data_IF_236850452319
#
_entry.id   IF_236850452319
#
_cell.length_a   1.000
_cell.length_b   1.000
_cell.length_c   1.000
_cell.angle_alpha   90.00
_cell.angle_beta   90.00
_cell.angle_gamma   90.00
#
_symmetry.space_group_name_H-M   'P 1'
#
loop_
_entity.id
_entity.type
_entity.pdbx_description
1 polymer ?
#
# COMPACT_ATOMS: atom_id res chain seq x y z
N UNK A 1 16.85 -42.47 24.86
CA UNK A 1 17.63 -41.32 24.29
C UNK A 1 17.68 -41.08 23.20
N UNK A 2 16.73 -39.95 22.91
CA UNK A 2 16.26 -39.10 21.48
C UNK A 2 17.61 -38.24 21.48
N UNK A 3 18.48 -38.27 20.72
CA UNK A 3 19.28 -37.26 20.60
C UNK A 3 18.21 -36.18 19.80
N UNK A 4 18.57 -34.75 20.01
CA UNK A 4 18.30 -33.91 19.64
C UNK A 4 18.96 -33.53 17.99
N UNK A 5 17.66 -33.98 16.91
CA UNK A 5 18.73 -33.32 15.18
C UNK A 5 19.12 -32.22 15.26
N UNK A 6 20.68 -32.37 15.44
CA UNK A 6 21.48 -30.74 15.01
C UNK A 6 20.50 -30.05 13.60
N UNK A 7 20.40 -28.87 14.01
CA UNK A 7 19.70 -27.69 12.90
C UNK A 7 20.32 -27.69 11.41
N UNK A 8 19.80 -28.61 10.65
CA UNK A 8 20.37 -28.58 8.89
C UNK A 8 20.95 -27.18 8.74
N UNK A 9 22.45 -27.26 8.63
CA UNK A 9 23.30 -25.92 8.29
C UNK A 9 22.97 -25.35 6.79
N UNK A 10 21.55 -24.57 6.71
CA UNK A 10 20.96 -24.18 5.28
C UNK A 10 22.00 -23.15 5.76
N UNK A 11 22.43 -22.79 4.13
CA UNK A 11 22.97 -20.98 4.46
C UNK A 11 22.05 -19.95 4.53
N UNK A 12 22.67 -18.92 5.00
CA UNK A 12 21.88 -17.88 5.11
C UNK A 12 21.39 -17.32 3.55
N UNK A 13 21.87 -18.08 2.17
CA UNK A 13 21.26 -17.74 0.89
C UNK A 13 19.66 -18.29 0.75
N UNK A 14 20.00 -19.87 1.28
CA UNK A 14 18.45 -20.55 1.38
C UNK A 14 17.84 -20.15 2.05
N UNK A 15 18.02 -19.32 3.49
CA UNK A 15 16.86 -19.36 4.26
C UNK A 15 16.30 -17.88 4.03
N UNK A 16 17.26 -16.93 3.26
CA UNK A 16 16.72 -15.56 2.44
C UNK A 16 15.76 -15.99 1.55
N UNK A 17 15.90 -17.00 0.71
CA UNK A 17 15.25 -17.50 -0.57
C UNK A 17 13.69 -17.79 -0.22
N UNK A 18 14.64 -18.30 1.21
CA UNK A 18 12.73 -19.39 1.97
C UNK A 18 11.41 -18.34 2.58
N UNK A 19 12.38 -17.08 2.89
CA UNK A 19 12.04 -15.92 3.68
C UNK A 19 11.07 -15.17 2.64
N UNK A 20 11.90 -15.32 1.27
CA UNK A 20 11.08 -14.11 0.48
C UNK A 20 9.91 -14.88 -0.15
N UNK A 21 9.74 -16.12 -0.11
CA UNK A 21 8.64 -17.39 -0.59
C UNK A 21 7.76 -17.51 -0.12
N UNK A 22 7.66 -17.30 1.93
CA UNK A 22 7.16 -17.36 2.64
C UNK A 22 6.27 -15.74 2.82
N UNK A 23 7.22 -14.97 2.64
CA UNK A 23 6.41 -13.40 2.19
C UNK A 23 5.63 -13.29 1.30
N UNK A 24 5.79 -13.95 -0.34
CA UNK A 24 5.72 -13.82 -1.25
C UNK A 24 4.01 -14.51 -1.17
N UNK A 25 3.77 -15.36 -0.32
CA UNK A 25 2.84 -16.60 0.40
C UNK A 25 1.94 -15.76 1.09
N UNK A 26 2.10 -14.68 1.51
CA UNK A 26 1.50 -14.02 3.15
C UNK A 26 1.60 -15.14 4.16
N UNK A 27 2.52 -15.88 4.37
CA UNK A 27 3.14 -16.45 5.41
C UNK A 27 3.67 -15.83 6.17
N UNK A 28 3.57 -14.40 6.97
CA UNK A 28 4.12 -13.29 7.50
C UNK A 28 4.89 -14.09 8.49
N UNK A 29 4.72 -14.68 9.70
CA UNK A 29 5.28 -14.86 10.42
C UNK A 29 6.47 -16.26 10.44
N UNK A 30 6.42 -17.03 9.03
CA UNK A 30 7.42 -17.32 8.81
C UNK A 30 8.56 -16.86 8.00
N UNK A 31 7.90 -16.13 7.19
CA UNK A 31 9.18 -15.07 7.01
C UNK A 31 9.89 -13.98 7.61
N UNK A 32 9.63 -13.57 8.77
CA UNK A 32 9.50 -12.93 9.91
C UNK A 32 10.60 -14.26 10.26
N UNK A 33 10.62 -15.37 10.81
CA UNK A 33 11.55 -16.10 11.28
C UNK A 33 12.70 -16.53 10.70
N UNK A 34 12.56 -16.68 9.08
CA UNK A 34 13.61 -16.79 7.93
C UNK A 34 14.61 -15.17 8.51
N UNK A 35 13.71 -14.53 8.34
CA UNK A 35 14.79 -13.35 7.84
C UNK A 35 15.41 -12.96 9.66
N UNK A 36 14.79 -13.18 10.86
CA UNK A 36 15.89 -12.97 11.75
C UNK A 36 16.67 -14.03 11.83
N UNK A 37 16.47 -15.29 11.13
CA UNK A 37 17.44 -16.30 11.51
C UNK A 37 19.40 -15.80 10.56
N UNK A 38 18.35 -15.12 9.33
CA UNK A 38 19.83 -14.61 8.43
C UNK A 38 20.52 -13.45 9.22
N UNK A 39 19.61 -12.78 10.00
CA UNK A 39 20.53 -11.66 10.71
C UNK A 39 21.31 -11.84 11.77
N UNK A 40 21.08 -13.32 12.63
CA UNK A 40 21.76 -13.62 13.74
C UNK A 40 23.02 -13.89 12.50
N UNK A 41 22.98 -14.49 11.31
CA UNK A 41 24.61 -14.73 10.68
C UNK A 41 24.99 -13.72 9.46
N UNK A 42 24.90 -12.69 10.08
CA UNK A 42 25.48 -11.64 9.45
C UNK A 42 26.72 -11.48 9.35
N UNK A 43 27.76 -12.50 10.02
CA UNK A 43 29.17 -12.10 9.63
C UNK A 43 29.50 -13.03 8.16
N UNK A 44 28.26 -14.47 8.04
CA UNK A 44 28.70 -15.05 6.87
C UNK A 44 28.20 -14.26 5.73
N UNK A 45 26.98 -13.50 5.94
CA UNK A 45 27.10 -13.53 4.78
C UNK A 45 26.43 -12.01 4.60
N UNK A 46 27.02 -10.74 5.27
CA UNK A 46 26.52 -9.16 4.56
C UNK A 46 25.50 -9.37 4.12
N UNK A 47 25.58 -9.55 2.90
CA UNK A 47 24.63 -8.84 1.70
C UNK A 47 23.30 -9.43 1.57
N UNK A 48 23.00 -10.77 2.04
CA UNK A 48 21.92 -11.67 2.40
C UNK A 48 21.48 -11.06 3.98
N UNK A 49 22.07 -10.57 5.01
CA UNK A 49 21.56 -10.18 6.23
C UNK A 49 21.02 -8.71 6.09
N UNK A 50 22.07 -7.69 5.11
CA UNK A 50 21.29 -6.39 4.78
C UNK A 50 19.78 -6.47 4.23
N UNK A 51 19.75 -7.44 3.20
CA UNK A 51 18.95 -7.88 2.62
C UNK A 51 17.47 -8.16 3.77
N UNK A 52 18.28 -9.27 4.68
CA UNK A 52 16.69 -9.88 5.48
C UNK A 52 16.43 -8.65 6.58
N UNK A 53 17.50 -8.00 6.79
CA UNK A 53 16.99 -6.38 7.77
C UNK A 53 16.35 -5.52 7.10
N UNK A 54 16.18 -5.36 6.25
CA UNK A 54 15.20 -4.05 5.06
C UNK A 54 13.73 -4.96 5.20
N UNK A 55 13.97 -6.22 4.81
CA UNK A 55 12.37 -6.89 5.07
C UNK A 55 11.81 -7.22 6.04
N UNK A 56 12.80 -7.32 7.06
CA UNK A 56 12.26 -7.55 8.33
C UNK A 56 11.74 -6.34 9.03
N UNK A 57 12.20 -5.31 8.74
CA UNK A 57 11.52 -4.15 8.68
C UNK A 57 10.04 -3.47 8.31
N UNK A 58 9.96 -3.84 6.93
CA UNK A 58 9.10 -3.75 6.06
C UNK A 58 8.04 -4.81 6.72
N UNK A 59 8.13 -5.90 7.26
CA UNK A 59 7.33 -6.76 7.86
C UNK A 59 6.58 -6.00 9.20
N UNK A 60 7.21 -5.52 9.96
CA UNK A 60 7.22 -4.70 10.97
C UNK A 60 6.09 -3.83 10.98
N UNK A 61 6.56 -2.86 9.79
CA UNK A 61 5.79 -1.82 9.36
C UNK A 61 4.44 -2.00 8.88
N UNK A 62 4.44 -3.10 8.43
CA UNK A 62 2.98 -3.90 8.09
C UNK A 62 1.91 -3.72 8.66
N UNK A 63 2.70 -4.68 10.25
CA UNK A 63 1.88 -4.87 11.46
C UNK A 63 1.97 -3.56 12.48
N UNK A 64 2.50 -2.54 12.06
CA UNK A 64 2.62 -1.41 12.81
C UNK A 64 3.01 -1.34 14.34
N UNK A 65 4.36 -1.97 13.95
CA UNK A 65 5.16 -2.46 14.83
C UNK A 65 6.49 -1.27 14.86
N UNK A 66 6.23 0.04 14.88
CA UNK A 66 7.36 1.02 14.56
C UNK A 66 8.27 1.29 14.94
N UNK A 67 8.80 0.47 16.23
CA UNK A 67 10.05 0.72 17.36
C UNK A 67 10.71 -0.25 16.55
N UNK A 68 10.16 -1.31 16.31
CA UNK A 68 11.07 -2.86 15.62
C UNK A 68 11.28 -2.36 14.48
N UNK A 69 10.39 -1.93 13.57
CA UNK A 69 10.39 -1.51 11.91
C UNK A 69 11.81 -0.63 11.67
N UNK A 70 11.91 0.34 12.87
CA UNK A 70 12.92 1.33 12.54
C UNK A 70 14.32 1.01 12.78
N UNK A 71 14.15 -0.02 14.00
CA UNK A 71 15.52 -0.29 14.04
C UNK A 71 16.12 -1.51 13.52
N UNK A 72 15.24 -2.18 13.06
CA UNK A 72 15.31 -2.80 11.73
C UNK A 72 16.13 -2.49 10.47
N UNK A 73 15.08 -1.30 9.99
CA UNK A 73 15.38 -0.45 8.94
C UNK A 73 17.24 0.66 9.07
N UNK A 74 16.87 0.78 10.66
CA UNK A 74 18.50 1.12 10.65
C UNK A 74 19.62 0.03 10.59
N UNK A 75 19.30 -0.88 11.56
CA UNK A 75 20.35 -2.17 11.34
C UNK A 75 20.69 -2.17 10.22
N UNK A 76 20.01 -2.47 9.08
CA UNK A 76 20.06 -2.98 7.50
C UNK A 76 21.16 -1.94 6.87
N UNK A 77 20.72 -0.72 7.02
CA UNK A 77 21.36 0.59 6.89
C UNK A 77 22.58 0.40 7.06
N UNK A 78 22.82 0.54 8.27
CA UNK A 78 24.43 0.52 9.00
C UNK A 78 25.22 -0.98 8.75
N UNK A 79 24.56 -1.97 8.10
CA UNK A 79 25.13 -3.03 7.89
C UNK A 79 25.72 -3.03 6.18
N UNK A 80 25.01 -2.19 5.82
CA UNK A 80 25.10 -1.89 4.35
C UNK A 80 26.11 -1.05 4.10
N UNK A 81 26.25 -0.55 4.60
CA UNK A 81 27.14 0.94 5.03
C UNK A 81 28.33 0.29 5.02
N UNK A 82 28.40 -0.16 5.82
CA UNK A 82 29.92 -0.55 6.15
C UNK A 82 30.31 -1.72 5.84
N UNK A 83 29.68 -2.32 4.71
CA UNK A 83 29.81 -3.36 3.50
C UNK A 83 30.17 -2.66 2.08
N UNK A 84 30.29 -1.60 2.00
CA UNK A 84 29.65 -0.93 0.47
C UNK A 84 28.88 -1.38 -0.46
N UNK A 85 27.92 -1.73 0.22
CA UNK A 85 26.39 -2.63 -0.84
C UNK A 85 25.60 -1.56 -0.51
N UNK A 86 25.48 -0.51 -1.35
CA UNK A 86 25.30 0.86 -2.10
C UNK A 86 23.61 0.38 -2.35
N UNK A 87 23.25 -0.44 -2.87
CA UNK A 87 21.67 -1.15 -3.23
C UNK A 87 21.05 -1.27 -1.95
N UNK A 88 21.36 -2.10 -1.37
CA UNK A 88 20.98 -2.72 0.19
C UNK A 88 20.93 -1.40 0.78
N UNK A 89 21.86 -0.48 1.15
CA UNK A 89 21.51 0.43 2.65
C UNK A 89 20.36 1.81 1.46
N UNK A 90 20.26 1.46 0.26
CA UNK A 90 19.46 2.58 -0.75
C UNK A 90 17.83 1.59 0.18
N UNK A 91 17.84 0.23 -0.42
CA UNK A 91 16.56 -0.68 -0.05
C UNK A 91 16.03 -0.55 1.59
N UNK A 92 17.28 0.13 2.44
CA UNK A 92 16.74 0.24 3.70
C UNK A 92 16.20 1.32 4.48
N UNK A 93 17.12 2.44 3.47
CA UNK A 93 16.76 3.85 3.46
C UNK A 93 15.11 4.28 3.22
N UNK A 94 14.68 3.18 2.13
CA UNK A 94 13.33 3.53 1.43
C UNK A 94 12.48 3.19 2.34
N UNK A 95 13.00 2.02 3.19
CA UNK A 95 12.24 1.36 3.95
C UNK A 95 11.95 2.31 5.50
N UNK A 96 12.77 2.89 5.78
CA UNK A 96 13.01 3.80 7.02
C UNK A 96 12.06 4.97 6.21
N UNK A 97 12.23 5.77 5.09
CA UNK A 97 11.56 6.47 5.01
C UNK A 97 10.08 6.18 4.50
N UNK A 98 9.51 5.23 4.29
CA UNK A 98 8.46 4.79 4.23
C UNK A 98 7.33 4.30 5.67
N UNK A 99 8.44 3.89 6.84
CA UNK A 99 7.81 4.16 8.08
C UNK A 99 7.29 5.57 8.49
N UNK A 100 8.37 6.58 8.08
CA UNK A 100 8.25 8.39 8.50
C UNK A 100 7.18 8.68 7.89
N UNK A 101 6.91 8.40 6.31
CA UNK A 101 5.64 8.50 5.28
C UNK A 101 4.48 8.08 5.93
N UNK A 102 4.12 6.67 6.31
CA UNK A 102 3.19 6.50 6.99
C UNK A 102 2.77 6.81 8.44
N UNK A 103 3.64 7.25 9.10
CA UNK A 103 3.41 7.92 10.12
C UNK A 103 3.01 9.83 10.45
N UNK A 104 2.75 9.85 8.71
CA UNK A 104 2.51 11.18 8.42
C UNK A 104 3.62 12.51 8.28
N UNK A 105 4.83 11.79 9.17
CA UNK A 105 6.67 12.73 8.97
C UNK A 105 7.26 12.98 7.45
N UNK A 106 7.13 13.79 7.01
CA UNK A 106 6.52 13.72 5.28
C UNK A 106 8.61 14.26 5.09
N UNK A 107 8.67 15.20 6.59
CA UNK A 107 10.06 16.23 6.21
C UNK A 107 10.96 15.28 6.52
N UNK A 108 10.97 14.00 7.76
CA UNK A 108 11.70 13.14 7.87
C UNK A 108 11.83 11.94 6.63
N UNK A 109 10.75 11.71 5.90
CA UNK A 109 10.73 11.05 5.12
C UNK A 109 11.28 11.03 3.66
N UNK A 110 10.98 12.43 3.49
CA UNK A 110 11.63 12.79 2.05
C UNK A 110 13.62 12.77 1.92
N UNK A 111 14.25 13.18 2.81
CA UNK A 111 15.72 13.34 2.73
C UNK A 111 16.08 11.39 2.66
N UNK A 112 15.47 10.63 3.19
CA UNK A 112 15.49 9.14 3.33
C UNK A 112 15.31 8.37 1.53
N UNK A 113 14.16 9.15 1.10
CA UNK A 113 14.26 9.01 -0.24
C UNK A 113 14.72 9.60 -1.54
N UNK A 114 15.48 10.32 -0.90
CA UNK A 114 16.77 11.41 -1.65
C UNK A 114 17.75 10.68 -1.83
N UNK A 115 17.86 10.38 -0.77
CA UNK A 115 19.19 9.65 -0.74
C UNK A 115 19.11 8.37 -0.81
N UNK A 116 18.14 7.44 -0.75
CA UNK A 116 17.93 6.10 -1.67
C UNK A 116 18.21 6.40 -2.86
N UNK A 117 17.58 7.25 -3.74
CA UNK A 117 18.01 7.88 -5.16
C UNK A 117 19.40 7.76 -5.76
N UNK A 118 19.96 8.31 -4.68
CA UNK A 118 21.69 8.66 -4.72
C UNK A 118 22.61 6.96 -4.85
N UNK A 119 22.21 6.54 -3.96
CA UNK A 119 22.38 5.38 -3.63
C UNK A 119 21.81 4.11 -4.57
N UNK A 120 20.67 4.05 -5.24
CA UNK A 120 20.19 2.88 -5.82
C UNK A 120 20.80 2.57 -6.95
N UNK A 121 21.13 1.49 -7.44
CA UNK A 121 21.91 0.79 -8.33
C UNK A 121 20.88 0.06 -9.76
N UNK A 122 19.76 -0.38 -9.24
CA UNK A 122 18.46 -1.33 -9.42
C UNK A 122 17.53 0.22 -10.08
N UNK A 123 17.17 -0.15 -11.08
CA UNK A 123 15.51 0.16 -11.67
C UNK A 123 14.57 0.28 -10.69
N UNK A 124 14.06 -1.01 -10.02
CA UNK A 124 13.28 -1.47 -9.11
C UNK A 124 13.73 -0.53 -7.69
N UNK A 125 14.75 -0.03 -6.67
CA UNK A 125 14.93 0.49 -5.88
C UNK A 125 14.65 1.88 -6.32
N UNK A 126 15.32 2.64 -7.77
CA UNK A 126 14.78 4.31 -7.95
C UNK A 126 13.43 4.36 -8.11
N UNK A 127 12.55 3.23 -8.34
CA UNK A 127 11.46 3.41 -8.89
C UNK A 127 10.35 3.41 -7.70
N UNK A 128 10.73 2.74 -6.66
CA UNK A 128 10.35 2.47 -4.77
C UNK A 128 9.89 4.00 -4.39
N UNK A 129 11.65 4.29 -4.36
CA UNK A 129 12.29 5.86 -4.33
C UNK A 129 11.38 6.88 -4.79
N UNK A 130 11.53 7.28 -6.16
CA UNK A 130 10.32 8.30 -6.58
C UNK A 130 8.78 7.48 -6.48
N UNK A 131 8.20 6.82 -6.57
CA UNK A 131 6.78 6.53 -6.19
C UNK A 131 6.69 7.14 -5.01
N UNK A 132 7.87 7.01 -3.85
CA UNK A 132 7.37 7.19 -2.44
C UNK A 132 7.77 8.89 -2.10
N UNK A 133 8.69 9.55 -2.84
CA UNK A 133 8.23 11.02 -3.58
C UNK A 133 7.27 11.54 -4.35
N UNK A 134 6.39 10.58 -5.09
CA UNK A 134 5.07 10.83 -5.30
C UNK A 134 4.40 11.28 -4.85
N UNK A 135 4.19 9.90 -3.80
CA UNK A 135 3.41 10.49 -2.84
C UNK A 135 3.16 11.50 -1.67
N UNK A 136 4.41 11.83 -1.35
CA UNK A 136 4.55 13.25 -0.82
C UNK A 136 4.23 14.29 -1.39
N UNK A 137 4.60 13.87 -2.50
CA UNK A 137 4.20 15.73 -3.53
C UNK A 137 2.44 15.92 -3.68
N UNK A 138 2.02 14.63 -3.61
CA UNK A 138 0.82 14.60 -3.62
C UNK A 138 0.38 14.97 -2.49
N UNK A 139 0.38 14.55 -1.34
CA UNK A 139 -0.22 14.53 0.13
C UNK A 139 0.25 16.44 0.43
N UNK A 140 1.43 17.09 -0.29
CA UNK A 140 1.56 18.71 -0.03
C UNK A 140 1.04 19.44 -1.31
N UNK A 141 0.22 18.30 -1.98
CA UNK A 141 -0.64 19.43 -2.94
C UNK A 141 0.30 19.96 -4.47
N UNK A 142 1.53 19.26 -4.04
CA UNK A 142 2.52 19.69 -5.56
C UNK A 142 1.99 18.74 -6.71
N UNK A 143 1.08 18.89 -7.18
CA UNK A 143 0.43 17.16 -8.16
C UNK A 143 1.14 17.90 -9.20
N UNK A 144 1.74 17.83 -9.87
CA UNK A 144 2.29 18.66 -11.29
C UNK A 144 3.75 17.55 -10.83
N UNK A 145 4.67 18.28 -9.41
CA UNK A 145 5.85 17.11 -9.44
C UNK A 145 5.44 15.41 -8.98
N UNK A 146 4.37 15.75 -8.21
CA UNK A 146 3.93 14.39 -7.97
C UNK A 146 3.58 13.61 -9.41
N UNK A 147 2.97 14.35 -10.47
CA UNK A 147 2.27 13.24 -11.56
C UNK A 147 3.99 12.85 -11.95
N UNK A 148 5.25 13.68 -12.62
CA UNK A 148 5.97 13.91 -13.05
C UNK A 148 7.30 12.39 -12.49
N UNK A 149 7.06 12.29 -11.00
CA UNK A 149 7.73 11.36 -10.58
C UNK A 149 6.83 9.89 -9.84
N UNK A 150 5.52 9.78 -10.51
CA UNK A 150 4.57 8.82 -10.82
C UNK A 150 5.53 8.02 -12.29
N UNK A 151 5.24 9.23 -13.05
CA UNK A 151 5.88 8.83 -14.60
C UNK A 151 7.14 8.41 -14.66
N UNK A 152 8.40 9.10 -13.64
CA UNK A 152 9.56 8.63 -13.96
C UNK A 152 9.54 7.14 -13.12
N UNK A 153 8.58 7.08 -11.81
CA UNK A 153 8.54 5.44 -11.15
C UNK A 153 8.34 4.70 -11.93
N UNK A 154 7.06 4.65 -13.01
CA UNK A 154 6.50 3.59 -13.75
C UNK A 154 7.56 4.06 -15.02
N UNK A 155 8.96 4.72 -15.18
CA UNK A 155 9.61 4.03 -16.25
C UNK A 155 10.58 3.24 -15.98
N UNK A 156 10.85 3.05 -14.86
CA UNK A 156 11.73 2.63 -13.94
C UNK A 156 11.20 1.05 -13.41
N UNK A 157 10.15 0.84 -13.36
CA UNK A 157 9.53 -0.40 -13.32
C UNK A 157 9.29 -0.77 -14.67
N UNK A 158 9.02 -0.24 -15.65
CA UNK A 158 9.44 -0.78 -16.60
C UNK A 158 10.35 -1.72 -17.06
N UNK A 159 11.72 -0.90 -16.89
CA UNK A 159 12.63 -0.96 -17.02
C UNK A 159 13.30 -2.34 -15.68
N UNK A 160 12.47 -2.36 -14.91
CA UNK A 160 12.99 -3.43 -14.15
C UNK A 160 11.69 -4.83 -14.06
N UNK A 161 11.27 -5.02 -15.68
CA UNK A 161 10.12 -5.86 -15.71
C UNK A 161 9.06 -5.96 -14.90
N UNK A 162 9.21 -4.91 -13.70
CA UNK A 162 7.85 -5.31 -12.50
C UNK A 162 6.55 -4.96 -13.25
N UNK A 163 5.74 -5.71 -13.68
CA UNK A 163 4.35 -5.56 -13.94
C UNK A 163 3.46 -4.40 -12.55
N UNK A 164 3.77 -5.39 -11.30
CA UNK A 164 3.31 -5.00 -10.08
C UNK A 164 3.55 -3.45 -9.93
N UNK A 165 4.81 -3.26 -10.14
CA UNK A 165 5.16 -2.04 -9.78
C UNK A 165 4.52 -0.79 -10.98
N UNK A 166 4.94 -1.29 -11.81
CA UNK A 166 3.75 -0.26 -12.85
C UNK A 166 2.74 -0.25 -13.01
N UNK A 167 1.81 -1.28 -12.27
CA UNK A 167 0.34 -1.03 -11.69
C UNK A 167 0.10 -0.19 -10.96
N UNK A 168 1.04 -0.31 -9.98
CA UNK A 168 0.77 0.58 -8.49
C UNK A 168 0.66 2.19 -9.01
N UNK A 169 2.12 2.22 -9.69
CA UNK A 169 1.96 3.58 -10.04
C UNK A 169 0.80 4.67 -11.22
N UNK A 170 0.25 3.24 -12.32
CA UNK A 170 -0.44 3.79 -12.64
C UNK A 170 -2.07 4.26 -11.81
N UNK A 171 -1.69 3.45 -10.53
CA UNK A 171 -2.98 3.37 -9.25
C UNK A 171 -3.40 4.42 -8.61
N UNK A 172 -1.57 4.91 -8.20
CA UNK A 172 -1.28 6.04 -7.82
C UNK A 172 -1.64 7.31 -8.43
N UNK A 173 -0.87 7.64 -9.60
CA UNK A 173 -1.26 8.74 -10.48
C UNK A 173 -3.29 9.01 -10.79
N UNK A 174 -3.27 7.92 -11.02
CA UNK A 174 -5.34 8.06 -11.24
C UNK A 174 -5.82 8.29 -9.85
N UNK A 175 -5.26 8.07 -8.94
CA UNK A 175 -5.61 8.84 -7.35
C UNK A 175 -5.03 10.16 -7.28
N UNK A 176 -3.93 10.61 -7.77
CA UNK A 176 -3.56 12.40 -7.50
C UNK A 176 -4.38 12.86 -8.32
N UNK A 177 -5.26 12.52 -10.12
CA UNK A 177 -5.22 13.18 -10.83
C UNK A 177 -6.89 13.14 -10.17
N UNK A 178 -7.62 12.27 -8.92
CA UNK A 178 -9.28 12.70 -8.70
C UNK A 178 -8.86 13.56 -7.38
N UNK A 179 -7.90 13.25 -6.65
CA UNK A 179 -7.34 14.55 -5.74
C UNK A 179 -7.35 16.04 -6.64
N UNK A 180 -6.41 16.23 -7.58
CA UNK A 180 -6.59 17.32 -8.49
C UNK A 180 -7.86 18.03 -9.27
N UNK A 181 -9.15 16.98 -8.94
CA UNK A 181 -9.92 17.39 -9.81
C UNK A 181 -10.31 17.19 -11.46
N UNK A 182 -9.35 15.88 -11.46
CA UNK A 182 -9.52 15.81 -13.10
C UNK A 182 -10.07 14.53 -13.19
N UNK A 183 -11.22 14.02 -13.33
CA UNK A 183 -12.19 12.71 -13.23
C UNK A 183 -11.78 12.22 -14.22
N UNK A 184 -11.83 12.78 -15.43
CA UNK A 184 -11.47 12.43 -16.82
C UNK A 184 -10.54 11.62 -17.44
N UNK A 185 -9.38 12.45 -16.92
CA UNK A 185 -8.14 11.65 -16.88
C UNK A 185 -8.02 10.69 -15.64
N UNK A 186 -8.61 10.81 -14.41
CA UNK A 186 -8.03 9.63 -13.84
C UNK A 186 -8.62 8.81 -14.07
N UNK A 187 -10.24 8.46 -14.70
CA UNK A 187 -10.90 7.68 -15.21
C UNK A 187 -10.09 6.66 -16.43
N UNK A 188 -9.10 7.47 -17.07
CA UNK A 188 -8.65 6.89 -18.74
C UNK A 188 -7.35 5.49 -17.64
N UNK A 189 -6.38 6.99 -16.66
CA UNK A 189 -4.98 6.01 -15.94
C UNK A 189 -5.95 4.54 -15.36
N UNK A 190 -7.02 4.96 -14.36
CA UNK A 190 -7.36 3.94 -13.67
C UNK A 190 -7.72 2.93 -14.56
N UNK A 191 -8.58 2.59 -15.74
CA UNK A 191 -8.97 1.89 -16.35
C UNK A 191 -7.28 1.24 -16.78
N UNK A 192 -6.08 1.45 -17.31
CA UNK A 192 -5.15 1.11 -17.56
C UNK A 192 -4.75 0.03 -16.26
N UNK A 193 -4.70 0.70 -15.29
CA UNK A 193 -4.79 0.66 -13.94
C UNK A 193 -5.14 -0.85 -13.15
N UNK A 194 -6.94 -0.79 -13.78
CA UNK A 194 -7.46 -2.29 -13.76
C UNK A 194 -7.04 -3.39 -14.87
N UNK A 195 -6.92 -2.77 -15.77
CA UNK A 195 -6.25 -3.59 -16.89
C UNK A 195 -4.54 -4.41 -16.03
N UNK A 196 -3.58 -3.89 -16.07
CA UNK A 196 -2.56 -4.09 -15.50
C UNK A 196 -2.73 -5.13 -14.15
N UNK A 197 -3.54 -4.51 -13.24
CA UNK A 197 -3.53 -5.24 -12.00
C UNK A 197 -3.97 -6.96 -12.27
N UNK A 198 -5.21 -6.21 -13.20
CA UNK A 198 -5.49 -7.87 -13.35
C UNK A 198 -4.30 -9.04 -14.05
N UNK A 199 -3.42 -8.76 -15.05
CA UNK A 199 -2.68 -9.01 -15.74
C UNK A 199 -1.21 -10.11 -14.30
N UNK A 200 -1.25 -9.21 -13.50
CA UNK A 200 -0.39 -9.82 -11.89
C UNK A 200 -1.03 -10.75 -11.07
N UNK A 201 -2.47 -10.72 -11.72
CA UNK A 201 -3.35 -11.59 -10.36
C UNK A 201 -3.36 -11.32 -9.26
N UNK A 202 -2.93 -10.14 -8.53
CA UNK A 202 -2.90 -9.40 -7.14
C UNK A 202 -4.62 -8.83 -7.24
N UNK A 203 -5.34 -9.49 -6.29
CA UNK A 203 -6.73 -9.29 -6.15
C UNK A 203 -6.85 -8.12 -5.29
N UNK A 204 -5.89 -7.87 -4.83
CA UNK A 204 -5.86 -6.60 -3.69
C UNK A 204 -5.58 -5.27 -4.74
N UNK A 205 -4.43 -5.55 -5.20
CA UNK A 205 -4.23 -4.50 -6.35
C UNK A 205 -5.93 -4.07 -6.89
N UNK A 206 -6.15 -5.33 -7.95
CA UNK A 206 -7.02 -4.94 -8.81
C UNK A 206 -8.59 -4.33 -8.12
N UNK A 207 -8.43 -4.95 -6.75
CA UNK A 207 -9.95 -4.33 -6.25
C UNK A 207 -9.44 -2.77 -5.58
N UNK A 208 -8.18 -2.63 -5.48
CA UNK A 208 -7.86 -0.84 -5.31
C UNK A 208 -8.06 -0.24 -6.20
N UNK A 209 -7.46 -0.71 -7.60
CA UNK A 209 -8.03 0.25 -9.04
C UNK A 209 -9.57 0.08 -9.22
N UNK A 210 -9.98 -0.82 -9.21
CA UNK A 210 -11.68 -0.11 -9.37
C UNK A 210 -12.30 0.16 -8.65
N UNK A 211 -12.01 0.06 -7.21
CA UNK A 211 -12.36 0.87 -6.09
C UNK A 211 -12.12 2.81 -6.78
N UNK A 212 -11.44 3.06 -7.18
CA UNK A 212 -10.45 4.41 -7.13
C UNK A 212 -11.20 4.71 -8.70
N UNK A 213 -11.48 3.63 -10.05
CA UNK A 213 -11.83 3.71 -11.18
C UNK A 213 -13.92 4.24 -10.53
N UNK A 214 -13.94 3.47 -10.04
CA UNK A 214 -15.76 3.65 -9.14
C UNK A 214 -15.51 4.75 -8.90
N UNK A 215 -14.48 5.49 -7.72
CA UNK A 215 -15.04 7.38 -7.61
C UNK A 215 -14.52 8.00 -8.70
N UNK A 216 -14.34 7.82 -9.74
CA UNK A 216 -13.96 8.73 -10.96
C UNK A 216 -15.08 8.75 -11.55
N UNK A 217 -16.15 7.32 -12.13
CA UNK A 217 -16.87 7.34 -12.20
C UNK A 217 -17.95 8.09 -11.69
N UNK A 218 -18.05 7.93 -10.54
CA UNK A 218 -19.12 8.94 -9.54
C UNK A 218 -18.70 10.63 -9.85
N UNK A 219 -17.76 11.27 -9.89
CA UNK A 219 -17.26 12.29 -10.03
C UNK A 219 -17.57 12.70 -11.66
N UNK A 220 -18.00 11.50 -12.57
CA UNK A 220 -18.13 11.64 -14.17
C UNK A 220 -19.89 11.36 -13.95
N UNK A 221 -20.52 11.53 -13.16
CA UNK A 221 -21.95 11.14 -12.97
C UNK A 221 -22.88 10.02 -13.69
N UNK A 222 -21.39 9.42 -13.85
CA UNK A 222 -21.37 7.56 -14.71
C UNK A 222 -22.18 6.78 -12.83
N UNK A 223 -23.05 6.93 -12.71
CA UNK A 223 -23.19 6.16 -10.96
C UNK A 223 -23.62 4.79 -11.24
N UNK A 224 -24.30 4.42 -12.62
CA UNK A 224 -24.44 2.62 -12.52
C UNK A 224 -23.12 1.98 -12.96
N UNK A 225 -22.06 2.32 -13.67
CA UNK A 225 -21.03 1.63 -13.80
C UNK A 225 -19.95 2.15 -12.87
N UNK A 226 -19.98 3.37 -11.57
CA UNK A 226 -19.32 3.40 -10.55
C UNK A 226 -19.61 2.76 -9.75
N UNK A 227 -21.35 2.08 -9.71
CA UNK A 227 -21.63 1.37 -8.80
C UNK A 227 -21.09 -0.35 -9.14
N UNK A 228 -21.13 -0.88 -10.49
CA UNK A 228 -20.58 -1.47 -10.77
C UNK A 228 -19.08 -2.34 -10.65
N UNK A 229 -18.41 -1.16 -10.62
CA UNK A 229 -16.80 -1.03 -10.09
C UNK A 229 -16.71 -1.10 -8.62
N UNK A 230 -17.47 -0.49 -7.61
CA UNK A 230 -17.34 -0.42 -6.23
C UNK A 230 -17.74 -1.73 -5.78
N UNK A 231 -18.65 -2.14 -6.00
CA UNK A 231 -19.40 -3.33 -5.89
C UNK A 231 -18.65 -4.51 -6.08
N UNK A 232 -17.78 -4.85 -7.16
CA UNK A 232 -16.88 -5.68 -7.61
C UNK A 232 -15.84 -5.61 -6.50
N UNK A 233 -15.32 -4.47 -6.19
CA UNK A 233 -13.89 -4.02 -5.15
C UNK A 233 -14.36 -4.77 -3.90
N UNK A 234 -15.69 -4.23 -3.33
CA UNK A 234 -16.36 -4.52 -2.09
C UNK A 234 -16.21 -5.99 -2.52
N UNK A 235 -16.70 -6.92 -3.69
CA UNK A 235 -16.52 -8.83 -3.31
C UNK A 235 -15.11 -9.20 -3.10
N UNK A 236 -14.01 -8.60 -3.65
CA UNK A 236 -12.78 -8.79 -4.01
C UNK A 236 -12.08 -8.80 -2.25
N UNK A 237 -12.43 -7.05 -1.78
CA UNK A 237 -12.01 -6.76 -0.47
C UNK A 237 -12.51 -7.77 0.70
N UNK A 238 -13.86 -8.22 0.22
CA UNK A 238 -14.11 -9.08 1.46
C UNK A 238 -13.80 -10.29 1.37
N UNK A 239 -13.10 -11.21 0.28
CA UNK A 239 -12.11 -12.60 0.11
C UNK A 239 -11.16 -11.92 0.15
N UNK A 240 -10.08 -10.94 0.12
CA UNK A 240 -9.31 -10.60 0.47
C UNK A 240 -8.91 -10.52 2.38
N UNK A 241 -10.00 -10.02 3.24
CA UNK A 241 -10.13 -10.05 4.42
C UNK A 241 -10.08 -8.91 4.52
N UNK A 242 -10.14 -7.82 3.89
CA UNK A 242 -9.66 -6.02 4.20
C UNK A 242 -10.40 -5.16 4.69
N UNK A 243 -10.88 -5.12 5.36
CA UNK A 243 -12.14 -4.74 6.36
C UNK A 243 -11.64 -2.82 6.17
N UNK A 244 -11.17 -1.94 6.27
CA UNK A 244 -10.50 -1.05 6.01
C UNK A 244 -11.01 -0.56 4.55
N UNK A 245 -11.16 -1.09 3.39
CA UNK A 245 -11.08 -1.17 2.13
C UNK A 245 -12.57 -1.23 2.10
N UNK A 246 -13.39 -2.36 2.59
CA UNK A 246 -14.62 -2.59 2.55
C UNK A 246 -15.49 -1.48 3.17
N UNK A 247 -15.02 -0.99 4.14
CA UNK A 247 -15.83 0.23 4.43
C UNK A 247 -15.62 1.42 3.94
N UNK A 248 -14.63 1.76 3.22
CA UNK A 248 -14.59 2.33 2.17
C UNK A 248 -15.68 2.45 1.03
N UNK A 249 -15.65 1.30 0.51
CA UNK A 249 -16.63 0.65 -1.14
C UNK A 249 -17.84 0.66 -0.51
N UNK A 250 -18.25 0.33 0.67
CA UNK A 250 -19.56 0.74 1.21
C UNK A 250 -20.08 2.29 1.66
N UNK A 251 -19.27 3.55 1.97
CA UNK A 251 -19.55 4.74 2.09
C UNK A 251 -19.15 4.98 0.94
N UNK A 252 -19.01 4.37 0.05
CA UNK A 252 -18.33 5.31 -1.98
C UNK A 252 -20.13 4.57 -1.96
N UNK A 253 -20.99 3.61 -1.89
CA UNK A 253 -21.90 3.23 -2.36
C UNK A 253 -23.19 3.91 -1.69
N UNK A 254 -22.89 3.96 -0.68
CA UNK A 254 -23.95 5.17 0.11
C UNK A 254 -23.69 6.96 -0.52
N UNK A 255 -22.70 7.10 -0.98
CA UNK A 255 -22.86 8.51 -1.79
C UNK A 255 -23.49 7.73 -2.67
N UNK A 256 -23.11 7.04 -3.65
CA UNK A 256 -24.22 6.95 -5.17
C UNK A 256 -25.35 6.70 -5.15
N UNK A 257 -26.16 6.28 -3.85
CA UNK A 257 -27.03 5.95 -3.24
C UNK A 257 -27.72 7.53 -3.14
N UNK A 258 -26.96 8.09 -2.47
CA UNK A 258 -27.52 9.66 -2.34
C UNK A 258 -27.73 10.37 -3.79
N UNK A 259 -27.13 10.59 -4.32
CA UNK A 259 -26.53 10.86 -5.98
C UNK A 259 -28.11 10.44 -6.72
N UNK A 260 -28.41 9.40 -6.30
CA UNK A 260 -30.02 9.08 -6.94
C UNK A 260 -31.01 9.56 -6.24
N UNK A 261 -30.78 9.66 -4.66
CA UNK A 261 -32.13 10.25 -4.09
C UNK A 261 -32.44 9.42 -3.21
N UNK A 262 -31.73 8.20 -2.74
CA UNK A 262 -31.89 7.08 -2.23
C UNK A 262 -31.43 6.93 -0.77
N UNK A 263 -31.98 7.87 0.18
CA UNK A 263 -31.37 8.19 1.44
C UNK A 263 -31.58 6.66 2.70
N UNK A 264 -32.61 6.05 2.05
CA UNK A 264 -32.35 4.84 2.98
C UNK A 264 -31.81 3.40 2.15
N UNK A 265 -31.35 3.28 1.48
CA UNK A 265 -30.39 2.95 0.79
C UNK A 265 -28.79 3.11 0.96
N UNK A 266 -28.96 4.66 0.91
CA UNK A 266 -27.63 5.26 1.76
C UNK A 266 -26.92 4.84 3.13
N UNK A 267 -28.37 4.90 3.81
CA UNK A 267 -28.44 4.40 5.27
C UNK A 267 -28.15 3.09 5.78
N UNK A 268 -28.90 1.80 4.61
CA UNK A 268 -28.29 0.85 4.82
C UNK A 268 -26.87 0.19 4.44
N UNK A 269 -26.29 1.21 3.79
CA UNK A 269 -24.59 1.06 3.08
C UNK A 269 -23.81 1.31 4.83
N UNK A 270 -24.14 2.90 5.01
CA UNK A 270 -23.33 3.40 6.09
C UNK A 270 -23.67 2.34 7.28
N UNK A 271 -24.80 1.70 7.49
CA UNK A 271 -24.91 0.97 8.84
C UNK A 271 -24.09 -0.63 8.71
N UNK A 272 -23.95 -1.08 7.37
CA UNK A 272 -23.16 -2.14 7.41
C UNK A 272 -21.82 -1.35 7.25
N UNK A 273 -21.27 -0.41 6.73
CA UNK A 273 -19.88 -0.09 7.06
C UNK A 273 -19.52 0.29 8.29
N UNK A 274 -20.45 0.54 9.09
CA UNK A 274 -20.20 0.59 10.67
C UNK A 274 -20.47 -0.11 11.52
N UNK A 275 -20.87 -2.26 10.58
CA UNK A 275 -20.91 -3.03 11.71
C UNK A 275 -19.73 -3.48 10.91
N UNK A 276 -19.19 -3.29 9.90
CA UNK A 276 -17.81 -3.66 9.58
C UNK A 276 -16.60 -3.28 10.79
N UNK A 277 -16.66 -1.50 10.44
CA UNK A 277 -15.92 -0.97 11.34
C UNK A 277 -15.33 -1.28 12.87
N UNK A 278 -16.68 -1.53 13.15
CA UNK A 278 -16.85 -2.08 14.67
C UNK A 278 -15.96 -3.09 15.07
N UNK A 279 -16.77 -4.28 14.22
CA UNK A 279 -15.78 -5.70 14.43
C UNK A 279 -14.25 -5.69 14.16
N UNK A 280 -13.56 -4.85 13.63
CA UNK A 280 -12.22 -4.83 12.87
C UNK A 280 -11.67 -3.52 13.44
N UNK A 281 -12.50 -2.92 14.95
CA UNK A 281 -11.69 -2.25 15.65
C UNK A 281 -11.45 -0.84 14.48
N UNK A 282 -11.93 -0.17 13.97
CA UNK A 282 -11.70 1.26 12.77
C UNK A 282 -12.33 2.26 13.57
N UNK A 283 -11.58 2.92 14.94
CA UNK A 283 -12.92 4.19 15.60
C UNK A 283 -12.67 5.49 14.65
N UNK A 284 -11.54 5.33 13.84
CA UNK A 284 -11.14 6.54 12.97
C UNK A 284 -12.96 6.64 11.71
N UNK A 285 -12.66 5.82 11.17
CA UNK A 285 -14.14 5.01 10.01
C UNK A 285 -15.02 5.54 10.54
N UNK A 286 -15.51 4.85 12.05
CA UNK A 286 -16.69 4.92 12.97
C UNK A 286 -17.34 6.31 12.96
N UNK A 287 -16.46 6.83 13.43
CA UNK A 287 -16.78 8.38 13.83
C UNK A 287 -17.30 9.05 12.09
N UNK A 288 -16.39 8.60 11.63
CA UNK A 288 -16.95 9.76 9.63
C UNK A 288 -18.25 8.83 9.53
N UNK A 289 -18.59 7.41 10.04
CA UNK A 289 -19.65 7.00 9.40
C UNK A 289 -21.28 7.57 10.69
N UNK A 290 -20.80 7.66 11.80
CA UNK A 290 -21.40 7.86 12.64
C UNK A 290 -22.23 9.19 11.67
N UNK A 291 -21.02 10.57 12.08
CA UNK A 291 -21.49 11.81 10.86
C UNK A 291 -22.28 11.64 10.28
N UNK A 292 -21.82 10.42 9.07
CA UNK A 292 -22.54 10.57 7.75
C UNK A 292 -24.11 10.18 8.19
N UNK A 293 -24.22 9.38 9.18
CA UNK A 293 -25.61 8.80 9.27
C UNK A 293 -26.65 9.93 10.00
N UNK A 294 -25.62 10.56 10.77
CA UNK A 294 -26.56 12.04 11.45
C UNK A 294 -27.04 12.89 10.52
N UNK A 295 -26.16 13.02 9.70
CA UNK A 295 -27.00 14.01 8.71
C UNK A 295 -27.71 13.78 7.53
N UNK A 296 -28.21 12.21 7.58
CA UNK A 296 -29.27 11.67 6.86
C UNK A 296 -30.53 11.89 7.52
N UNK A 297 -29.84 11.49 8.27
CA UNK A 297 -31.25 11.49 9.74
C UNK A 297 -31.83 12.67 10.04
N UNK A 298 -31.02 13.86 9.82
CA UNK A 298 -31.47 14.85 10.06
C UNK A 298 -32.14 16.04 9.13
N UNK A 299 -31.56 15.79 7.79
CA UNK A 299 -32.04 15.92 6.30
C UNK A 299 -33.07 15.43 6.38
N UNK A 300 -33.61 14.08 6.43
CA UNK A 300 -34.62 13.25 6.78
C UNK A 300 -35.98 13.77 7.84
N UNK A 301 -35.41 14.32 8.68
CA UNK A 301 -36.63 14.98 10.03
C UNK A 301 -37.17 16.49 9.57
N UNK A 302 -36.14 17.31 8.65
CA UNK A 302 -36.78 18.41 8.33
C UNK A 302 -37.59 18.61 6.39
N UNK A 303 -37.43 17.65 6.24
CA UNK A 303 -38.51 17.15 5.01
C UNK A 303 -40.25 16.38 5.16
N UNK A 304 -40.02 16.07 6.17
CA UNK A 304 -41.33 15.59 7.22
C UNK A 304 -41.92 17.01 7.92
#
# INVERSE_FOLDING_TARGET
>A
MSHPTTPSNRSTVSLLEEGIRYERGGLTSRAVSCFEDVTQHWQDDPASAAEAWWRLANQHRLQSRWFEALEAARAGAILAREHGLRNQEADALNIEGAIWMTRGDYLTARPLFERTLELAETPSTRAKALQNLGGIAGEERRFDEAEQLFDKSRSEYAAAHDARGEAVSLLNMGRLQLERGNPQDARTTLEDAVYAARLTGDLEMHAAALLNLGMALSELQSVSDAEERITTAYGQFTIADIPVQRVRCLMQLARLALLRNEPLTAKICLTHARDVAAHAQLPRELRLIVDQLDNIDAKTQVET
#
